data_IF_611823444084
#
_entry.id   IF_611823444084
#
_cell.length_a   1.000
_cell.length_b   1.000
_cell.length_c   1.000
_cell.angle_alpha   90.00
_cell.angle_beta   90.00
_cell.angle_gamma   90.00
#
_symmetry.space_group_name_H-M   'P 1'
#
loop_
_entity.id
_entity.type
_entity.pdbx_description
1 polymer ?
#
# COMPACT_ATOMS: atom_id res chain seq x y z
N UNK A 1 -65.63 22.28 -65.66
CA UNK A 1 -65.85 21.12 -65.74
C UNK A 1 -64.52 20.42 -66.61
N UNK A 2 -63.68 19.96 -66.16
CA UNK A 2 -63.99 18.31 -65.61
C UNK A 2 -64.05 17.23 -66.51
N UNK A 3 -62.63 17.61 -67.65
CA UNK A 3 -62.29 16.77 -68.43
C UNK A 3 -60.75 16.84 -69.36
N UNK A 4 -60.09 17.74 -68.63
CA UNK A 4 -58.81 18.31 -69.06
C UNK A 4 -57.67 17.76 -67.81
N UNK A 5 -58.08 17.26 -66.77
CA UNK A 5 -57.18 16.41 -65.93
C UNK A 5 -57.04 15.30 -65.97
N UNK A 6 -57.68 14.72 -66.85
CA UNK A 6 -57.49 12.94 -67.05
C UNK A 6 -56.42 12.55 -68.03
N UNK A 7 -55.85 13.48 -68.55
CA UNK A 7 -54.36 13.01 -69.66
C UNK A 7 -53.42 13.05 -69.00
N UNK A 8 -52.94 14.02 -67.75
CA UNK A 8 -51.66 14.33 -67.45
C UNK A 8 -51.10 13.09 -66.64
N UNK A 9 -52.72 12.68 -66.14
CA UNK A 9 -52.38 11.63 -65.14
C UNK A 9 -51.80 10.05 -65.42
N UNK A 10 -52.09 10.11 -66.66
CA UNK A 10 -51.72 8.64 -67.60
C UNK A 10 -50.47 8.50 -67.72
N UNK A 11 -50.27 9.93 -68.47
CA UNK A 11 -48.63 10.15 -69.21
C UNK A 11 -47.67 9.78 -67.40
N UNK A 12 -47.96 10.71 -66.86
CA UNK A 12 -46.88 10.53 -65.54
C UNK A 12 -46.90 9.01 -64.47
N UNK A 13 -48.14 7.92 -65.14
CA UNK A 13 -47.56 6.35 -64.38
C UNK A 13 -47.03 6.22 -65.35
N UNK A 14 -46.86 6.02 -67.12
CA UNK A 14 -45.98 5.17 -68.17
C UNK A 14 -44.13 5.63 -67.56
N UNK A 15 -44.23 6.68 -67.34
CA UNK A 15 -42.96 7.39 -66.84
C UNK A 15 -42.24 6.84 -65.73
N UNK A 16 -42.96 6.45 -64.47
CA UNK A 16 -42.55 5.48 -63.09
C UNK A 16 -42.62 4.35 -63.38
N UNK A 17 -43.60 3.78 -64.48
CA UNK A 17 -43.48 1.92 -64.47
C UNK A 17 -41.99 1.66 -65.69
N UNK A 18 -41.61 2.54 -66.62
CA UNK A 18 -40.50 2.30 -67.08
C UNK A 18 -39.47 2.29 -66.04
N UNK A 19 -39.31 3.53 -65.06
CA UNK A 19 -38.19 3.66 -64.59
C UNK A 19 -38.30 2.09 -63.18
N UNK A 20 -39.10 1.82 -62.79
CA UNK A 20 -39.46 0.92 -61.97
C UNK A 20 -38.35 -0.85 -62.97
N UNK A 21 -38.71 -1.01 -64.12
CA UNK A 21 -38.01 -1.77 -64.76
C UNK A 21 -36.28 -1.91 -64.68
N UNK A 22 -35.17 -1.00 -64.50
CA UNK A 22 -34.46 -1.15 -64.57
C UNK A 22 -33.69 -0.58 -63.38
N UNK A 23 -33.93 -1.44 -61.82
CA UNK A 23 -33.38 -1.54 -60.75
C UNK A 23 -33.82 -2.34 -60.00
N UNK A 24 -33.81 -3.48 -60.99
CA UNK A 24 -33.53 -5.21 -60.05
C UNK A 24 -31.71 -4.79 -59.87
N UNK A 25 -31.26 -3.92 -59.12
CA UNK A 25 -30.30 -4.22 -58.55
C UNK A 25 -30.25 -5.57 -57.41
N UNK A 26 -29.61 -6.28 -57.96
CA UNK A 26 -29.83 -8.00 -56.99
C UNK A 26 -28.32 -7.50 -56.00
N UNK A 27 -29.63 -6.96 -54.96
CA UNK A 27 -28.80 -6.76 -53.65
C UNK A 27 -28.20 -7.77 -53.08
N UNK A 28 -27.00 -7.86 -53.61
CA UNK A 28 -25.97 -9.00 -52.84
C UNK A 28 -26.32 -8.87 -51.74
N UNK A 29 -27.32 -9.56 -51.06
CA UNK A 29 -27.03 -9.63 -48.95
C UNK A 29 -25.74 -9.91 -48.89
N UNK A 30 -24.49 -9.17 -49.02
CA UNK A 30 -23.00 -9.98 -48.39
C UNK A 30 -23.20 -10.19 -46.98
N UNK A 31 -23.38 -11.95 -47.14
CA UNK A 31 -23.25 -12.60 -45.94
C UNK A 31 -22.93 -11.91 -44.61
N UNK A 32 -23.92 -11.11 -43.34
CA UNK A 32 -23.15 -10.64 -42.83
C UNK A 32 -21.73 -11.31 -41.76
N UNK A 33 -20.89 -11.57 -42.15
CA UNK A 33 -19.72 -11.97 -41.32
C UNK A 33 -19.70 -11.54 -40.53
N UNK A 34 -19.88 -12.10 -39.19
CA UNK A 34 -19.79 -12.12 -37.39
C UNK A 34 -18.58 -12.71 -37.22
N UNK A 35 -18.14 -11.67 -36.18
CA UNK A 35 -16.82 -11.64 -35.74
C UNK A 35 -16.55 -12.90 -34.88
N UNK A 36 -16.18 -14.51 -34.81
CA UNK A 36 -15.81 -15.37 -34.17
C UNK A 36 -14.91 -15.15 -32.36
N UNK A 37 -15.74 -15.40 -31.82
CA UNK A 37 -15.44 -14.94 -30.53
C UNK A 37 -14.30 -16.67 -29.86
N UNK A 38 -13.10 -16.35 -29.26
CA UNK A 38 -12.22 -17.57 -28.94
C UNK A 38 -12.47 -18.74 -28.19
N UNK A 39 -13.82 -18.47 -27.53
CA UNK A 39 -14.60 -18.98 -26.89
C UNK A 39 -15.84 -19.83 -27.36
N UNK A 40 -16.85 -20.67 -26.54
CA UNK A 40 -18.49 -20.29 -27.16
C UNK A 40 -18.72 -20.42 -25.44
N UNK A 41 -19.58 -19.23 -25.16
CA UNK A 41 -20.16 -19.22 -23.90
C UNK A 41 -21.68 -19.48 -23.93
N UNK A 42 -22.07 -19.69 -22.35
CA UNK A 42 -23.33 -19.89 -22.66
C UNK A 42 -23.48 -18.78 -21.03
N UNK A 43 -24.88 -18.25 -21.33
CA UNK A 43 -25.33 -17.48 -20.55
C UNK A 43 -26.56 -18.70 -19.99
N UNK A 44 -26.58 -18.29 -18.16
CA UNK A 44 -27.45 -18.93 -16.84
C UNK A 44 -28.06 -18.07 -16.43
N UNK A 45 -29.04 -18.10 -16.01
CA UNK A 45 -29.69 -17.23 -15.08
C UNK A 45 -30.52 -18.28 -13.87
N UNK A 46 -30.23 -17.83 -12.33
CA UNK A 46 -30.55 -18.21 -11.64
C UNK A 46 -31.86 -17.29 -11.04
N UNK A 47 -33.05 -18.40 -10.93
CA UNK A 47 -33.81 -17.30 -9.64
C UNK A 47 -33.99 -17.77 -8.67
N UNK A 48 -33.69 -17.98 -7.24
CA UNK A 48 -34.18 -18.46 -5.66
C UNK A 48 -35.81 -18.61 -5.84
N UNK A 49 -36.10 -19.92 -6.42
CA UNK A 49 -37.37 -20.54 -6.04
C UNK A 49 -37.40 -21.58 -4.72
N UNK A 50 -38.23 -21.07 -3.47
CA UNK A 50 -38.16 -21.89 -2.18
C UNK A 50 -38.63 -22.68 -2.41
N UNK A 51 -39.73 -23.08 -3.20
CA UNK A 51 -40.40 -24.32 -4.04
C UNK A 51 -39.35 -25.33 -4.88
N UNK A 52 -38.24 -24.63 -5.21
CA UNK A 52 -37.86 -25.94 -6.16
C UNK A 52 -36.33 -25.99 -5.81
N UNK A 53 -35.92 -27.78 -6.03
CA UNK A 53 -34.40 -27.99 -6.06
C UNK A 53 -33.50 -27.02 -6.38
N UNK A 54 -32.25 -26.53 -6.23
CA UNK A 54 -31.69 -25.55 -6.22
C UNK A 54 -31.47 -25.77 -8.18
N UNK A 55 -30.98 -27.31 -8.68
CA UNK A 55 -30.94 -27.29 -9.96
C UNK A 55 -31.61 -26.77 -10.71
N UNK A 56 -32.93 -26.78 -10.43
CA UNK A 56 -33.80 -26.43 -10.97
C UNK A 56 -34.28 -24.84 -11.10
N UNK A 57 -33.65 -24.11 -10.23
CA UNK A 57 -33.94 -23.07 -10.54
C UNK A 57 -32.74 -22.24 -11.33
N UNK A 58 -31.67 -22.74 -11.73
CA UNK A 58 -30.25 -22.92 -12.93
C UNK A 58 -31.36 -23.03 -14.25
N UNK A 59 -31.34 -22.11 -15.17
CA UNK A 59 -31.95 -22.42 -16.27
C UNK A 59 -30.70 -21.98 -17.47
N UNK A 60 -30.64 -22.64 -18.49
CA UNK A 60 -29.95 -22.04 -19.87
C UNK A 60 -30.41 -21.13 -20.59
N UNK A 61 -29.76 -20.34 -20.56
CA UNK A 61 -30.87 -19.08 -21.54
C UNK A 61 -30.32 -18.99 -22.76
N UNK A 62 -28.79 -18.71 -23.24
CA UNK A 62 -28.71 -19.16 -24.58
C UNK A 62 -26.46 -19.23 -24.31
N UNK A 63 -26.59 -19.70 -25.79
CA UNK A 63 -25.26 -19.49 -26.37
C UNK A 63 -25.00 -18.93 -27.12
N UNK A 64 -23.84 -18.42 -26.97
CA UNK A 64 -23.05 -17.71 -28.35
C UNK A 64 -21.82 -17.51 -28.86
N UNK A 65 -21.22 -17.65 -29.56
CA UNK A 65 -19.68 -17.77 -30.14
C UNK A 65 -19.13 -16.61 -31.10
N UNK A 66 -20.08 -15.41 -31.64
CA UNK A 66 -19.92 -14.39 -31.67
C UNK A 66 -19.70 -13.33 -31.12
N UNK A 67 -19.00 -11.73 -31.46
CA UNK A 67 -19.51 -10.53 -30.71
C UNK A 67 -20.69 -9.65 -30.92
N UNK A 68 -21.22 -10.25 -32.49
CA UNK A 68 -22.42 -9.19 -32.85
C UNK A 68 -23.82 -10.44 -31.62
N UNK A 69 -23.63 -11.59 -31.49
CA UNK A 69 -24.70 -12.51 -30.70
C UNK A 69 -24.57 -11.98 -29.57
N UNK A 70 -23.27 -12.17 -28.88
CA UNK A 70 -22.71 -11.30 -27.59
C UNK A 70 -23.85 -9.93 -27.41
N UNK A 71 -23.93 -8.60 -27.92
CA UNK A 71 -24.31 -7.73 -27.87
C UNK A 71 -25.55 -7.47 -28.36
N UNK A 72 -26.11 -8.90 -29.37
CA UNK A 72 -27.42 -8.56 -29.55
C UNK A 72 -28.29 -9.27 -28.28
N UNK A 73 -27.44 -10.48 -27.31
CA UNK A 73 -28.15 -10.85 -26.10
C UNK A 73 -27.91 -10.10 -25.34
N UNK A 74 -26.81 -9.10 -24.67
CA UNK A 74 -26.70 -8.12 -24.06
C UNK A 74 -27.56 -7.12 -23.85
N UNK A 75 -27.63 -6.38 -24.80
CA UNK A 75 -29.35 -5.50 -25.29
C UNK A 75 -30.33 -6.23 -25.29
N UNK A 76 -30.68 -7.22 -25.08
CA UNK A 76 -32.17 -7.97 -25.01
C UNK A 76 -32.41 -8.25 -23.38
N UNK A 77 -31.25 -8.52 -22.53
CA UNK A 77 -31.79 -9.06 -21.01
C UNK A 77 -31.67 -7.86 -20.60
N UNK A 78 -32.16 -7.90 -18.98
CA UNK A 78 -32.87 -7.02 -18.28
C UNK A 78 -31.20 -6.81 -17.53
N UNK A 79 -30.78 -5.27 -17.22
CA UNK A 79 -29.57 -4.95 -16.55
C UNK A 79 -29.54 -5.50 -15.31
N UNK A 80 -27.96 -5.79 -14.68
CA UNK A 80 -28.12 -6.46 -13.30
C UNK A 80 -28.62 -5.77 -12.46
N UNK A 81 -28.58 -4.16 -12.13
CA UNK A 81 -29.15 -3.65 -11.01
C UNK A 81 -30.39 -3.52 -11.20
N UNK A 82 -31.08 -4.11 -12.36
CA UNK A 82 -32.80 -4.49 -12.13
C UNK A 82 -32.74 -4.99 -11.67
N UNK A 83 -32.14 -6.63 -11.67
CA UNK A 83 -32.97 -7.76 -11.05
C UNK A 83 -33.33 -8.09 -9.64
N UNK A 84 -34.17 -8.66 -9.70
CA UNK A 84 -35.00 -9.20 -8.41
C UNK A 84 -33.72 -9.60 -6.86
N UNK A 85 -33.36 -9.13 -6.02
CA UNK A 85 -32.82 -10.03 -5.16
C UNK A 85 -32.85 -11.17 -5.08
N UNK A 86 -31.83 -12.08 -5.13
CA UNK A 86 -31.82 -13.38 -4.94
C UNK A 86 -31.64 -14.23 -6.59
N UNK A 87 -31.94 -13.24 -7.75
CA UNK A 87 -31.40 -13.93 -8.77
C UNK A 87 -30.07 -13.60 -8.97
N UNK A 88 -29.41 -14.52 -10.07
CA UNK A 88 -28.49 -14.35 -10.28
C UNK A 88 -27.97 -14.50 -12.42
N UNK A 89 -26.60 -13.98 -12.64
CA UNK A 89 -26.16 -14.23 -14.06
C UNK A 89 -25.29 -14.66 -13.97
N UNK A 90 -24.70 -15.93 -14.70
CA UNK A 90 -24.03 -16.66 -15.10
C UNK A 90 -23.27 -16.82 -16.59
N UNK A 91 -22.39 -16.32 -16.79
CA UNK A 91 -21.53 -16.58 -18.47
C UNK A 91 -20.29 -17.30 -18.32
N UNK A 92 -20.43 -18.59 -18.96
CA UNK A 92 -19.39 -19.40 -18.63
C UNK A 92 -19.11 -20.24 -20.13
N UNK A 93 -17.94 -20.59 -20.30
CA UNK A 93 -17.32 -21.34 -21.71
C UNK A 93 -18.31 -22.56 -21.95
N UNK A 94 -18.72 -22.77 -22.70
CA UNK A 94 -19.58 -23.85 -23.06
C UNK A 94 -19.22 -25.67 -22.74
N UNK A 95 -20.05 -26.31 -22.28
CA UNK A 95 -20.41 -27.30 -21.83
C UNK A 95 -19.25 -26.96 -19.88
N UNK A 96 -19.28 -26.09 -18.99
CA UNK A 96 -18.94 -25.95 -17.62
C UNK A 96 -20.26 -24.57 -17.12
N UNK A 97 -20.69 -26.20 -16.71
CA UNK A 97 -21.74 -25.19 -15.36
C UNK A 97 -21.56 -24.77 -14.26
N UNK A 98 -22.67 -23.35 -13.88
CA UNK A 98 -21.74 -22.29 -12.83
C UNK A 98 -22.20 -23.16 -11.54
N UNK A 99 -21.46 -24.05 -11.23
CA UNK A 99 -21.47 -24.98 -9.81
C UNK A 99 -20.04 -25.39 -9.53
N UNK A 100 -20.11 -25.44 -8.27
CA UNK A 100 -18.90 -25.88 -7.93
C UNK A 100 -18.26 -27.72 -7.98
N UNK A 101 -19.71 -28.24 -8.18
CA UNK A 101 -19.27 -29.59 -8.11
C UNK A 101 -19.20 -30.10 -9.71
N UNK A 102 -18.86 -28.94 -10.55
CA UNK A 102 -17.99 -29.09 -11.82
C UNK A 102 -17.34 -29.51 -12.18
N UNK A 103 -16.49 -30.58 -12.94
CA UNK A 103 -15.54 -31.09 -13.16
C UNK A 103 -14.05 -30.37 -13.21
N UNK A 104 -14.23 -28.67 -14.14
CA UNK A 104 -13.37 -27.76 -14.20
C UNK A 104 -13.66 -26.63 -12.89
N UNK A 105 -14.40 -26.47 -11.90
CA UNK A 105 -14.52 -25.61 -11.27
C UNK A 105 -14.26 -26.16 -9.83
N UNK A 106 -13.59 -27.77 -9.82
CA UNK A 106 -14.04 -28.08 -8.08
C UNK A 106 -12.53 -27.88 -7.60
N UNK A 107 -11.58 -27.84 -8.48
CA UNK A 107 -10.08 -27.32 -8.13
C UNK A 107 -10.06 -26.05 -8.37
N UNK A 108 -10.86 -25.48 -8.24
CA UNK A 108 -10.51 -24.03 -9.00
C UNK A 108 -11.10 -23.03 -8.02
N UNK A 109 -11.44 -21.77 -8.32
CA UNK A 109 -11.64 -20.63 -7.41
C UNK A 109 -11.99 -19.13 -7.86
N UNK A 110 -12.31 -18.40 -7.20
CA UNK A 110 -13.09 -17.07 -7.51
C UNK A 110 -12.15 -15.92 -7.15
N UNK A 111 -12.30 -15.09 -8.20
CA UNK A 111 -11.92 -13.58 -7.80
C UNK A 111 -12.86 -13.07 -7.19
N UNK A 112 -13.55 -12.61 -5.66
CA UNK A 112 -14.65 -11.73 -5.37
C UNK A 112 -14.46 -10.06 -5.50
N UNK A 113 -15.33 -9.17 -5.86
CA UNK A 113 -15.59 -7.95 -5.54
C UNK A 113 -17.21 -7.81 -4.86
N UNK A 114 -17.17 -7.39 -3.93
CA UNK A 114 -18.73 -6.87 -3.27
C UNK A 114 -18.63 -5.18 -3.46
N UNK A 115 -20.15 -4.83 -3.59
CA UNK A 115 -20.23 -4.13 -4.03
C UNK A 115 -21.65 -3.68 -2.64
N UNK A 116 -21.26 -2.48 -2.26
CA UNK A 116 -22.40 -1.89 -1.48
C UNK A 116 -23.73 -1.59 -2.11
N UNK A 117 -24.98 -1.21 -1.44
CA UNK A 117 -26.28 -0.95 -1.99
C UNK A 117 -26.37 0.25 -3.28
N UNK A 118 -25.16 0.98 -2.18
CA UNK A 118 -25.19 2.84 -2.70
C UNK A 118 -24.33 2.80 -4.07
N UNK A 119 -23.12 1.79 -4.21
CA UNK A 119 -22.44 1.20 -5.40
C UNK A 119 -23.09 0.37 -6.43
N UNK A 120 -25.01 -0.08 -5.86
CA UNK A 120 -25.29 -0.50 -7.46
C UNK A 120 -25.31 -0.03 -8.43
N UNK A 121 -26.57 1.32 -7.89
CA UNK A 121 -26.94 1.92 -8.71
C UNK A 121 -25.97 3.34 -9.98
N UNK A 122 -24.54 2.72 -9.20
CA UNK A 122 -23.30 3.87 -10.69
C UNK A 122 -22.57 2.54 -11.11
N UNK A 123 -22.30 1.71 -10.40
CA UNK A 123 -20.87 1.27 -10.81
C UNK A 123 -21.55 -0.05 -11.16
N UNK A 124 -22.71 -0.99 -11.14
CA UNK A 124 -22.81 -2.95 -10.56
C UNK A 124 -22.84 -2.98 -12.40
N UNK A 125 -23.80 -2.34 -13.25
CA UNK A 125 -24.01 -2.66 -14.25
C UNK A 125 -22.57 -2.56 -15.50
N UNK A 126 -21.59 -1.15 -15.04
CA UNK A 126 -20.16 -1.42 -15.83
C UNK A 126 -19.69 -1.88 -15.19
N UNK A 127 -19.10 -2.76 -13.98
CA UNK A 127 -18.56 -3.53 -13.30
C UNK A 127 -18.67 -4.89 -14.36
N UNK A 128 -20.09 -4.97 -14.54
CA UNK A 128 -20.21 -6.62 -15.00
C UNK A 128 -20.14 -6.55 -16.39
N UNK A 129 -20.86 -5.09 -17.04
CA UNK A 129 -19.95 -5.70 -18.62
C UNK A 129 -18.46 -5.79 -18.70
N UNK A 130 -17.76 -4.71 -17.98
CA UNK A 130 -16.45 -5.35 -18.00
C UNK A 130 -15.43 -6.19 -17.62
N UNK A 131 -16.42 -7.24 -17.16
CA UNK A 131 -16.26 -8.61 -16.49
C UNK A 131 -16.19 -9.40 -17.77
N UNK A 132 -17.57 -8.91 -18.23
CA UNK A 132 -17.87 -10.04 -19.68
C UNK A 132 -17.29 -9.82 -20.67
N UNK A 133 -16.37 -8.54 -21.16
CA UNK A 133 -15.68 -7.96 -22.06
C UNK A 133 -14.28 -8.30 -21.70
N UNK A 134 -13.89 -9.03 -20.56
CA UNK A 134 -12.77 -9.69 -20.23
C UNK A 134 -12.74 -11.13 -20.77
N UNK A 135 -14.21 -11.70 -20.44
CA UNK A 135 -14.28 -13.23 -20.36
C UNK A 135 -14.06 -13.32 -21.82
N UNK A 136 -14.84 -12.52 -23.06
CA UNK A 136 -15.10 -12.71 -24.65
C UNK A 136 -13.96 -11.74 -25.47
N UNK A 137 -12.93 -11.38 -24.72
CA UNK A 137 -11.97 -10.51 -25.18
C UNK A 137 -10.81 -11.12 -24.90
N UNK A 138 -10.61 -12.17 -24.34
CA UNK A 138 -9.43 -13.19 -23.80
C UNK A 138 -8.49 -12.05 -23.16
N UNK A 139 -9.10 -11.57 -22.29
CA UNK A 139 -8.20 -10.47 -21.24
C UNK A 139 -7.13 -10.75 -20.41
N UNK A 140 -7.03 -12.47 -20.15
CA UNK A 140 -5.84 -12.39 -19.51
C UNK A 140 -4.70 -13.12 -20.01
N UNK A 141 -4.37 -12.94 -21.32
CA UNK A 141 -3.38 -13.32 -22.47
C UNK A 141 -3.44 -15.31 -22.27
N UNK A 142 -1.83 -15.46 -22.01
CA UNK A 142 -2.02 -16.44 -21.82
C UNK A 142 -2.78 -17.66 -20.68
N UNK A 143 -3.35 -17.05 -19.93
CA UNK A 143 -4.07 -17.58 -18.64
C UNK A 143 -5.58 -17.21 -19.16
N UNK A 144 -5.81 -16.88 -19.97
CA UNK A 144 -7.06 -17.03 -20.91
C UNK A 144 -8.04 -18.17 -20.33
N UNK A 145 -7.05 -19.46 -20.67
CA UNK A 145 -7.91 -20.85 -20.78
C UNK A 145 -7.82 -21.43 -19.31
N UNK A 146 -7.47 -20.43 -17.80
CA UNK A 146 -7.85 -21.12 -16.64
C UNK A 146 -9.07 -20.47 -16.85
N UNK A 147 -9.60 -19.50 -16.89
CA UNK A 147 -11.16 -19.20 -16.71
C UNK A 147 -12.07 -20.10 -17.38
N UNK A 148 -13.12 -20.58 -16.45
CA UNK A 148 -14.43 -20.61 -16.29
C UNK A 148 -15.52 -20.27 -16.67
N UNK A 149 -15.49 -19.04 -16.16
CA UNK A 149 -16.52 -17.71 -16.16
C UNK A 149 -16.97 -16.52 -15.04
N UNK A 150 -18.01 -15.93 -15.78
CA UNK A 150 -18.40 -15.09 -14.13
C UNK A 150 -19.67 -15.07 -13.81
N UNK A 151 -19.86 -14.79 -12.66
CA UNK A 151 -21.09 -14.67 -11.99
C UNK A 151 -21.61 -13.55 -11.39
N UNK A 152 -23.04 -12.92 -11.31
CA UNK A 152 -23.49 -12.05 -10.49
C UNK A 152 -24.04 -12.38 -9.40
N UNK A 153 -24.21 -11.99 -8.89
CA UNK A 153 -25.07 -12.33 -7.41
C UNK A 153 -25.79 -11.24 -6.74
N UNK A 154 -27.60 -10.99 -7.01
CA UNK A 154 -27.76 -9.99 -6.40
C UNK A 154 -28.54 -10.54 -5.70
N UNK A 155 -27.82 -9.32 -4.16
CA UNK A 155 -28.64 -9.88 -2.74
C UNK A 155 -28.91 -8.81 -2.04
N UNK A 156 -29.86 -8.52 -0.82
CA UNK A 156 -30.32 -7.34 0.06
C UNK A 156 -29.33 -6.79 0.55
N UNK A 157 -28.25 -7.78 0.87
CA UNK A 157 -26.88 -7.01 1.63
C UNK A 157 -25.61 -6.31 0.71
N UNK A 158 -25.84 -6.71 -0.13
CA UNK A 158 -24.85 -6.37 -1.09
C UNK A 158 -24.95 -6.62 -2.45
N UNK A 159 -24.21 -6.76 -3.67
CA UNK A 159 -23.99 -7.46 -4.73
C UNK A 159 -22.46 -8.33 -5.08
N UNK A 160 -22.75 -8.83 -5.49
CA UNK A 160 -21.00 -9.41 -5.78
C UNK A 160 -20.89 -10.25 -7.53
N UNK A 161 -19.98 -9.61 -7.80
CA UNK A 161 -19.38 -9.93 -9.01
C UNK A 161 -17.91 -10.95 -8.50
N UNK A 162 -18.19 -12.41 -9.41
CA UNK A 162 -17.15 -13.22 -9.31
C UNK A 162 -16.45 -13.73 -10.77
N UNK A 163 -14.84 -14.08 -11.16
CA UNK A 163 -14.41 -14.06 -12.01
C UNK A 163 -13.90 -15.79 -11.33
N UNK A 164 -14.34 -16.78 -11.63
CA UNK A 164 -13.97 -17.74 -11.49
C UNK A 164 -13.15 -18.54 -12.53
N UNK A 165 -12.03 -19.26 -11.71
CA UNK A 165 -10.81 -19.60 -12.49
C UNK A 165 -10.92 -21.74 -12.55
N UNK A 166 -10.09 -22.55 -12.93
CA UNK A 166 -10.52 -23.91 -12.99
C UNK A 166 -9.43 -24.51 -11.95
N UNK A 167 -8.14 -23.86 -11.56
CA UNK A 167 -7.44 -24.14 -10.64
C UNK A 167 -6.43 -23.18 -9.66
N UNK A 168 -6.47 -23.47 -8.58
CA UNK A 168 -5.83 -22.69 -7.35
C UNK A 168 -4.68 -23.19 -6.90
N UNK A 169 -4.18 -24.25 -7.53
CA UNK A 169 -2.47 -24.48 -7.23
C UNK A 169 -1.27 -23.59 -8.18
N UNK A 170 -2.06 -23.62 -9.55
CA UNK A 170 -1.45 -22.68 -10.46
C UNK A 170 -1.45 -20.91 -9.99
N UNK A 171 -0.81 -20.66 -8.68
CA UNK A 171 -0.51 -19.27 -8.43
C UNK A 171 -0.34 -18.29 -9.01
N UNK A 172 0.63 -18.17 -10.06
CA UNK A 172 1.37 -17.57 -11.33
C UNK A 172 -0.29 -16.86 -11.99
N UNK A 173 -0.93 -18.22 -13.00
CA UNK A 173 -1.95 -17.61 -13.63
C UNK A 173 -3.38 -16.76 -12.66
N UNK A 174 -3.58 -17.63 -11.37
CA UNK A 174 -4.76 -16.56 -10.36
C UNK A 174 -4.00 -15.22 -10.07
N UNK A 175 -2.75 -15.05 -9.72
CA UNK A 175 -2.13 -13.62 -9.67
C UNK A 175 -2.01 -12.47 -10.73
N UNK A 176 -1.85 -13.11 -11.99
CA UNK A 176 -1.93 -12.03 -13.05
C UNK A 176 -3.36 -12.25 -13.36
N UNK A 177 -4.32 -12.64 -13.37
CA UNK A 177 -5.49 -13.19 -13.46
C UNK A 177 -5.89 -11.86 -13.05
N UNK A 178 -5.80 -11.84 -11.25
CA UNK A 178 -6.56 -10.88 -10.31
C UNK A 178 -5.77 -9.53 -10.74
N UNK A 179 -4.33 -9.51 -10.94
CA UNK A 179 -4.24 -8.37 -11.35
C UNK A 179 -4.65 -7.55 -12.54
N UNK A 180 -4.53 -7.93 -13.76
CA UNK A 180 -5.62 -8.03 -15.03
C UNK A 180 -6.64 -6.69 -14.73
N UNK A 181 -7.57 -8.27 -13.95
CA UNK A 181 -9.04 -8.11 -14.06
C UNK A 181 -9.39 -6.66 -13.12
N UNK A 182 -8.22 -6.34 -11.93
CA UNK A 182 -8.59 -4.97 -11.32
C UNK A 182 -8.43 -3.85 -11.95
N UNK A 183 -6.92 -3.92 -12.84
CA UNK A 183 -6.80 -3.06 -13.48
C UNK A 183 -7.91 -2.85 -15.04
N UNK A 184 -8.44 -3.50 -15.23
CA UNK A 184 -9.51 -3.81 -16.04
C UNK A 184 -10.64 -2.70 -15.61
N UNK A 185 -11.19 -2.85 -14.71
CA UNK A 185 -12.39 -2.31 -13.88
C UNK A 185 -11.84 -1.21 -13.38
N UNK A 186 -10.48 -0.26 -12.90
CA UNK A 186 -9.95 0.86 -12.96
C UNK A 186 -10.55 1.04 -11.71
N UNK A 187 -10.14 -0.15 -10.67
CA UNK A 187 -11.04 0.21 -9.14
C UNK A 187 -9.02 0.45 -8.97
N UNK A 188 -9.14 1.60 -8.38
CA UNK A 188 -8.15 1.96 -7.34
C UNK A 188 -7.02 1.18 -6.59
N UNK A 189 -5.87 1.62 -6.25
CA UNK A 189 -4.93 0.50 -6.00
C UNK A 189 -5.39 0.13 -4.50
N UNK A 190 -5.89 0.93 -3.43
CA UNK A 190 -6.03 1.21 -2.34
C UNK A 190 -6.96 -0.60 -2.21
N UNK A 191 -8.19 -0.48 -3.40
CA UNK A 191 -9.19 -1.37 -2.85
C UNK A 191 -8.49 -3.02 -3.30
N UNK A 192 -8.57 -3.75 -2.23
CA UNK A 192 -8.05 -5.01 -2.12
C UNK A 192 -8.90 -5.71 -2.79
N UNK A 193 -8.85 -6.73 -3.65
CA UNK A 193 -9.78 -7.75 -4.03
C UNK A 193 -9.58 -9.46 -3.46
N UNK A 194 -9.80 -10.11 -3.06
CA UNK A 194 -10.22 -11.36 -2.68
C UNK A 194 -10.36 -12.89 -3.43
N UNK A 195 -9.22 -13.77 -3.34
CA UNK A 195 -9.35 -15.08 -4.01
C UNK A 195 -9.54 -15.84 -2.97
N UNK A 196 -10.70 -16.60 -3.23
CA UNK A 196 -11.37 -17.63 -2.60
C UNK A 196 -11.59 -19.21 -3.47
N UNK A 197 -11.12 -20.22 -2.47
CA UNK A 197 -11.06 -21.62 -3.68
C UNK A 197 -12.40 -22.21 -2.54
N UNK A 198 -13.20 -22.94 -3.99
CA UNK A 198 -14.23 -22.95 -3.72
C UNK A 198 -14.22 -24.48 -3.02
N UNK A 199 -13.23 -25.02 -2.70
CA UNK A 199 -13.24 -26.09 -2.02
C UNK A 199 -13.68 -25.33 -0.02
N UNK A 200 -12.58 -24.26 0.42
CA UNK A 200 -12.81 -23.54 1.51
C UNK A 200 -14.61 -23.00 1.55
N UNK A 201 -15.04 -22.38 -0.09
CA UNK A 201 -16.19 -22.09 0.55
C UNK A 201 -17.16 -22.97 0.89
N UNK A 202 -17.31 -24.39 0.38
CA UNK A 202 -18.57 -24.95 -0.28
C UNK A 202 -18.32 -25.57 1.35
N UNK A 203 -17.76 -25.43 1.99
CA UNK A 203 -17.49 -26.10 3.62
C UNK A 203 -17.84 -25.26 4.56
N UNK A 204 -17.96 -23.87 4.59
CA UNK A 204 -17.86 -22.52 5.48
C UNK A 204 -18.86 -21.57 5.79
N UNK A 205 -19.78 -21.58 5.98
CA UNK A 205 -20.74 -20.17 6.06
C UNK A 205 -20.24 -18.52 6.33
N UNK A 206 -19.68 -18.09 5.05
CA UNK A 206 -19.76 -16.95 5.09
C UNK A 206 -18.80 -15.95 6.15
N UNK A 207 -18.86 -15.99 7.39
CA UNK A 207 -17.85 -15.47 8.14
C UNK A 207 -16.25 -16.46 8.15
N UNK A 208 -16.70 -17.38 7.81
CA UNK A 208 -14.64 -18.09 8.11
C UNK A 208 -14.16 -18.16 6.90
N UNK A 209 -14.01 -18.01 5.75
CA UNK A 209 -13.51 -18.02 4.28
C UNK A 209 -12.24 -16.85 4.70
N UNK A 210 -10.96 -17.70 4.45
CA UNK A 210 -10.16 -16.72 4.46
C UNK A 210 -9.77 -16.61 3.05
N UNK A 211 -9.53 -15.71 2.63
CA UNK A 211 -9.09 -15.23 1.18
C UNK A 211 -7.18 -15.88 0.93
N UNK A 212 -6.87 -17.08 0.25
CA UNK A 212 -6.47 -17.49 -0.20
C UNK A 212 -5.08 -16.84 -0.69
N UNK A 213 -5.61 -15.96 -1.46
CA UNK A 213 -4.60 -15.16 -1.93
C UNK A 213 -5.39 -13.45 -1.86
N UNK A 214 -4.53 -12.48 -0.92
CA UNK A 214 -4.69 -11.06 -1.43
C UNK A 214 -3.64 -10.14 -2.32
N UNK A 215 -4.11 -9.17 -2.86
CA UNK A 215 -3.60 -8.52 -3.82
C UNK A 215 -1.98 -7.85 -2.84
N UNK A 216 -0.65 -8.87 -2.92
CA UNK A 216 0.56 -8.33 -1.59
C UNK A 216 0.98 -6.57 -2.50
N UNK A 217 0.32 -5.73 -2.83
CA UNK A 217 1.30 -4.40 -2.14
C UNK A 217 1.99 -4.44 -1.45
N UNK A 218 3.44 -4.95 -2.05
CA UNK A 218 4.82 -5.44 -0.57
C UNK A 218 5.15 -4.54 -0.01
N UNK A 219 4.05 -4.51 1.38
CA UNK A 219 4.13 -3.61 2.95
C UNK A 219 5.72 -2.64 3.09
N UNK A 220 6.43 -3.37 2.83
CA UNK A 220 7.74 -3.09 3.17
C UNK A 220 8.39 -1.38 1.76
N UNK A 221 8.16 -1.48 0.96
CA UNK A 221 7.87 -0.49 -0.30
C UNK A 221 7.43 0.56 0.16
N UNK A 222 6.16 0.59 1.08
CA UNK A 222 5.57 1.82 1.78
C UNK A 222 6.02 2.63 2.72
N UNK A 223 6.58 1.71 3.05
CA UNK A 223 7.68 2.24 4.72
C UNK A 223 8.75 2.97 3.85
N UNK A 224 9.55 2.02 3.07
CA UNK A 224 10.28 2.93 2.73
C UNK A 224 10.35 4.32 1.95
N UNK A 225 9.46 4.31 0.98
CA UNK A 225 9.47 5.18 0.32
C UNK A 225 8.01 6.60 1.20
N UNK A 226 7.89 6.26 2.49
CA UNK A 226 7.39 7.20 3.44
C UNK A 226 8.28 8.24 4.16
N UNK A 227 9.47 7.11 4.43
CA UNK A 227 10.41 7.94 5.40
C UNK A 227 11.25 8.58 3.78
N UNK A 228 11.95 8.17 2.60
CA UNK A 228 12.03 9.31 2.05
C UNK A 228 11.16 10.27 1.80
N UNK A 229 9.77 10.09 1.47
CA UNK A 229 9.04 11.19 1.11
C UNK A 229 9.27 12.26 2.40
N UNK A 230 9.06 11.34 4.17
CA UNK A 230 9.21 12.63 5.31
C UNK A 230 11.13 13.57 5.11
N UNK A 231 11.67 12.54 4.57
CA UNK A 231 13.37 12.68 4.87
C UNK A 231 13.14 14.58 3.70
N UNK A 232 12.39 14.29 2.11
CA UNK A 232 12.72 15.16 1.26
C UNK A 232 11.84 16.34 1.29
N UNK A 233 10.58 16.04 2.08
CA UNK A 233 9.82 17.21 2.56
C UNK A 233 10.76 17.81 3.62
N UNK A 234 11.18 17.49 4.80
CA UNK A 234 12.04 17.68 5.96
C UNK A 234 13.03 18.43 4.84
N UNK A 235 13.76 18.12 4.19
CA UNK A 235 14.66 18.87 3.54
C UNK A 235 14.65 19.56 2.34
N UNK A 236 13.23 20.02 1.58
CA UNK A 236 12.78 20.92 1.25
C UNK A 236 11.88 22.18 1.57
N UNK A 237 11.41 21.48 3.00
CA UNK A 237 10.78 22.97 3.84
C UNK A 237 12.48 23.36 4.56
N UNK A 238 13.76 22.61 4.55
CA UNK A 238 15.00 23.53 5.28
C UNK A 238 15.63 23.69 3.65
N UNK A 239 15.52 23.80 2.84
CA UNK A 239 16.32 24.42 1.74
C UNK A 239 15.29 25.49 0.98
N UNK A 240 14.69 26.27 1.55
CA UNK A 240 14.15 27.63 1.59
C UNK A 240 15.04 28.66 2.22
N UNK A 241 15.83 27.90 3.76
CA UNK A 241 16.62 28.55 4.42
C UNK A 241 18.05 28.17 4.41
N UNK A 242 18.83 28.49 3.11
CA UNK A 242 20.02 28.78 2.72
C UNK A 242 20.74 29.40 3.89
N UNK A 243 21.07 29.40 5.15
CA UNK A 243 21.69 29.34 6.19
C UNK A 243 22.31 28.75 7.34
N UNK A 244 21.92 27.31 6.89
CA UNK A 244 22.47 26.39 7.85
C UNK A 244 24.07 26.19 7.56
N UNK A 245 24.87 27.02 6.95
CA UNK A 245 26.23 26.57 6.19
C UNK A 245 26.90 27.44 7.65
N UNK A 246 26.56 27.80 8.18
CA UNK A 246 27.53 28.19 9.75
C UNK A 246 27.58 27.14 11.12
N UNK A 247 26.73 26.23 11.28
CA UNK A 247 26.24 25.15 11.80
C UNK A 247 27.73 23.99 11.97
N UNK A 248 28.51 23.89 10.53
CA UNK A 248 29.32 23.19 10.45
C UNK A 248 30.99 23.21 10.78
N UNK A 249 31.01 23.67 12.00
CA UNK A 249 32.73 23.47 12.04
C UNK A 249 32.74 22.54 12.84
N UNK A 250 31.90 21.28 13.29
CA UNK A 250 32.58 19.77 13.44
C UNK A 250 31.58 18.76 12.75
N UNK A 251 32.00 18.50 11.40
CA UNK A 251 31.99 17.28 11.06
C UNK A 251 30.19 16.26 11.04
N UNK A 252 29.04 16.95 10.43
CA UNK A 252 28.45 15.89 9.61
C UNK A 252 27.78 15.18 10.37
N UNK A 253 26.46 15.94 11.64
CA UNK A 253 25.28 15.34 11.70
C UNK A 253 24.40 16.22 11.96
N UNK A 254 23.75 16.70 10.41
CA UNK A 254 22.07 17.10 10.96
C UNK A 254 21.52 15.77 10.80
N UNK A 255 20.60 15.52 11.90
CA UNK A 255 19.74 14.63 12.13
C UNK A 255 18.93 14.21 10.65
N UNK A 256 18.48 15.41 9.89
CA UNK A 256 17.99 15.05 8.77
C UNK A 256 18.78 14.56 7.51
N UNK A 257 19.98 15.05 7.48
CA UNK A 257 20.90 14.06 6.77
C UNK A 257 20.92 12.68 7.09
N UNK A 258 21.27 12.41 8.28
CA UNK A 258 21.09 10.95 8.63
C UNK A 258 19.75 10.33 8.22
N UNK A 259 18.81 10.82 8.52
CA UNK A 259 17.20 10.33 7.83
C UNK A 259 16.97 9.80 6.73
N UNK A 260 18.03 10.95 5.75
CA UNK A 260 17.89 10.96 4.46
C UNK A 260 19.10 9.83 3.79
N UNK A 261 19.93 9.54 4.57
CA UNK A 261 21.36 8.74 3.93
C UNK A 261 20.40 7.19 4.65
N UNK A 262 20.09 7.02 5.83
CA UNK A 262 19.37 5.82 5.90
C UNK A 262 18.36 5.10 5.33
N UNK A 263 17.21 6.15 5.08
CA UNK A 263 16.18 5.84 4.48
C UNK A 263 16.06 5.69 2.94
N UNK A 264 17.29 6.68 2.33
CA UNK A 264 17.95 5.76 1.21
C UNK A 264 18.11 4.45 0.90
N UNK A 265 19.32 4.22 1.45
CA UNK A 265 19.71 2.53 2.18
C UNK A 265 19.07 2.09 2.07
N UNK A 266 17.71 1.87 2.86
CA UNK A 266 16.50 0.82 3.49
C UNK A 266 15.79 0.96 1.69
N UNK A 267 15.22 1.95 1.17
CA UNK A 267 14.58 1.87 0.08
C UNK A 267 15.35 1.19 -1.00
N UNK A 268 16.60 1.73 -1.16
CA UNK A 268 17.46 0.74 -2.70
C UNK A 268 17.39 -0.68 -2.04
N UNK A 269 17.82 -1.24 -1.01
CA UNK A 269 17.92 -2.91 -0.68
C UNK A 269 16.28 -3.05 -0.82
N UNK A 270 15.42 -2.06 -0.22
CA UNK A 270 14.00 -2.97 -0.13
C UNK A 270 13.35 -3.05 -1.41
N UNK A 271 13.81 -1.93 -2.63
CA UNK A 271 12.97 -2.10 -4.05
C UNK A 271 14.04 -3.43 -4.49
N UNK A 272 15.62 -3.64 -4.45
CA UNK A 272 16.05 -4.85 -4.74
C UNK A 272 15.68 -6.23 -4.46
N UNK A 273 15.72 -6.08 -3.34
CA UNK A 273 15.08 -7.56 -2.49
C UNK A 273 13.60 -7.73 -2.88
N UNK A 274 13.28 -6.94 -3.25
CA UNK A 274 11.70 -7.30 -3.74
C UNK A 274 11.69 -7.47 -4.99
N UNK A 275 12.19 -6.62 -5.88
CA UNK A 275 12.15 -7.12 -7.02
C UNK A 275 13.16 -7.89 -7.89
N UNK A 276 13.73 -8.01 -7.18
CA UNK A 276 15.28 -9.49 -7.00
C UNK A 276 14.24 -10.71 -7.30
N UNK A 277 13.17 -10.78 -5.96
CA UNK A 277 13.06 -11.79 -5.75
C UNK A 277 11.59 -12.17 -6.98
N UNK A 278 10.83 -11.05 -7.01
CA UNK A 278 9.25 -11.47 -7.89
C UNK A 278 9.80 -11.69 -9.72
N UNK A 279 11.22 -11.11 -9.71
CA UNK A 279 11.19 -11.27 -11.30
C UNK A 279 12.55 -12.52 -11.88
N UNK A 280 12.86 -12.99 -10.38
CA UNK A 280 13.94 -14.25 -10.63
C UNK A 280 15.33 -13.40 -10.72
N UNK A 281 15.65 -12.14 -10.73
CA UNK A 281 16.55 -11.42 -11.17
C UNK A 281 18.24 -12.08 -10.37
N UNK A 282 18.66 -12.82 -10.52
CA UNK A 282 20.07 -13.03 -9.90
C UNK A 282 20.89 -12.27 -9.60
N UNK A 283 20.83 -10.85 -9.88
CA UNK A 283 22.09 -9.31 -9.97
C UNK A 283 21.45 -9.39 -8.79
N UNK A 284 19.80 -8.63 -8.88
CA UNK A 284 19.46 -8.00 -7.84
C UNK A 284 19.21 -8.50 -6.41
N UNK A 285 19.19 -9.85 -6.91
CA UNK A 285 19.28 -10.68 -5.30
C UNK A 285 20.65 -10.52 -4.44
N UNK A 286 21.48 -10.74 -5.32
CA UNK A 286 23.07 -10.64 -5.38
C UNK A 286 23.57 -9.38 -4.70
N UNK A 287 23.22 -8.32 -5.21
CA UNK A 287 23.04 -7.10 -4.65
C UNK A 287 22.49 -6.76 -3.32
N UNK A 288 21.54 -7.55 -3.19
CA UNK A 288 20.36 -7.21 -1.57
C UNK A 288 21.39 -7.82 -0.95
N UNK A 289 21.93 -9.32 -1.05
CA UNK A 289 22.84 -9.77 0.07
C UNK A 289 23.94 -9.72 0.30
N UNK A 290 25.09 -9.37 -0.49
CA UNK A 290 25.95 -8.50 -0.45
C UNK A 290 26.15 -7.08 0.49
N UNK A 291 24.81 -6.58 0.29
CA UNK A 291 25.29 -4.95 1.20
C UNK A 291 24.34 -4.98 2.46
N UNK A 292 23.26 -6.49 2.43
CA UNK A 292 22.96 -6.76 4.42
C UNK A 292 23.89 -7.42 4.66
N UNK A 293 25.07 -8.44 3.97
CA UNK A 293 25.96 -8.63 4.74
C UNK A 293 26.96 -7.57 4.99
N UNK A 294 27.06 -6.27 4.26
CA UNK A 294 28.05 -5.50 4.33
C UNK A 294 27.46 -4.66 6.09
N UNK A 295 26.20 -4.55 5.96
CA UNK A 295 25.62 -3.74 6.92
C UNK A 295 25.25 -4.33 8.24
N UNK A 296 25.50 -5.81 8.12
CA UNK A 296 25.72 -6.84 9.38
C UNK A 296 27.32 -6.63 9.84
N UNK A 297 28.12 -6.29 9.30
CA UNK A 297 29.62 -6.49 9.46
C UNK A 297 29.89 -4.86 10.31
N UNK A 298 29.46 -4.24 9.59
CA UNK A 298 29.24 -2.68 9.75
C UNK A 298 28.73 -1.89 11.60
N UNK A 299 27.10 -3.09 11.70
CA UNK A 299 26.17 -3.53 12.95
C UNK A 299 27.04 -3.93 13.86
N UNK A 300 27.94 -4.83 13.96
CA UNK A 300 28.62 -5.93 14.70
C UNK A 300 29.92 -4.89 15.48
N UNK A 301 30.43 -3.98 14.26
CA UNK A 301 31.94 -3.63 14.62
C UNK A 301 31.69 -2.19 15.29
N UNK A 302 30.32 -1.90 15.10
CA UNK A 302 29.96 -0.52 15.94
C UNK A 302 29.62 -1.07 17.02
N UNK A 303 28.87 -1.68 17.64
CA UNK A 303 28.44 -2.85 18.65
C UNK A 303 29.33 -2.43 19.50
N UNK A 304 30.51 -3.33 19.42
CA UNK A 304 31.69 -3.43 19.71
C UNK A 304 32.39 -2.64 19.86
N UNK A 305 32.68 -1.49 18.79
CA UNK A 305 33.43 -0.06 19.17
C UNK A 305 32.48 0.83 20.25
N UNK A 306 31.03 0.50 19.93
CA UNK A 306 30.49 1.31 21.66
C UNK A 306 30.90 0.93 22.75
N UNK A 307 30.60 -0.33 22.50
CA UNK A 307 31.06 -1.08 23.83
C UNK A 307 32.82 -0.98 24.61
N UNK A 308 33.49 -0.87 23.66
CA UNK A 308 35.02 -0.70 23.74
C UNK A 308 35.22 0.67 24.61
N UNK A 309 34.44 1.85 23.47
CA UNK A 309 34.85 3.15 23.85
C UNK A 309 34.08 3.60 24.23
N UNK A 310 33.26 3.38 25.13
CA UNK A 310 31.85 4.00 26.41
C UNK A 310 32.77 4.93 26.57
N UNK A 311 33.88 5.31 27.31
CA UNK A 311 33.98 6.54 28.12
C UNK A 311 34.35 8.04 26.77
N UNK A 312 34.75 7.30 25.56
CA UNK A 312 35.22 8.64 24.60
C UNK A 312 33.79 9.28 24.06
N UNK A 313 32.74 7.95 24.03
CA UNK A 313 31.54 8.29 23.61
C UNK A 313 30.91 9.32 24.71
N UNK A 314 31.16 9.51 26.05
CA UNK A 314 30.62 9.83 26.84
C UNK A 314 30.71 11.05 26.98
N UNK A 315 32.39 11.39 27.01
CA UNK A 315 32.75 12.78 25.96
C UNK A 315 32.76 13.29 25.47
N UNK A 316 32.30 13.11 24.46
CA UNK A 316 31.70 13.39 22.59
C UNK A 316 30.23 13.80 22.66
N UNK A 317 29.82 13.00 23.93
CA UNK A 317 27.92 13.52 24.28
C UNK A 317 27.78 14.37 25.15
N UNK A 318 29.15 14.62 26.36
CA UNK A 318 28.91 15.99 26.74
C UNK A 318 29.85 17.23 26.17
N UNK A 319 30.41 16.92 25.34
CA UNK A 319 30.55 18.22 24.14
C UNK A 319 29.96 18.61 23.73
N UNK A 320 29.07 17.48 22.23
CA UNK A 320 27.66 17.61 22.22
C UNK A 320 26.58 18.70 23.21
N UNK A 321 26.14 18.10 23.96
CA UNK A 321 25.12 18.83 24.86
C UNK A 321 25.91 20.58 25.30
N UNK A 322 26.77 20.34 25.42
CA UNK A 322 27.25 21.61 25.84
C UNK A 322 27.37 23.09 24.50
N UNK A 323 28.28 22.55 23.48
CA UNK A 323 27.72 23.32 22.52
C UNK A 323 26.29 23.67 21.93
N UNK A 324 25.40 22.71 22.39
CA UNK A 324 23.93 22.70 22.16
C UNK A 324 23.16 23.68 23.14
N UNK A 325 24.01 23.52 24.47
CA UNK A 325 23.50 24.42 25.27
C UNK A 325 23.83 26.04 25.28
N UNK A 326 25.09 25.85 24.89
CA UNK A 326 25.31 27.49 24.22
C UNK A 326 24.80 27.95 23.01
N UNK A 327 24.38 27.33 22.15
CA UNK A 327 23.60 27.63 20.83
C UNK A 327 22.21 27.63 21.25
N UNK A 328 21.56 27.57 22.26
CA UNK A 328 20.40 26.88 22.76
C UNK A 328 19.13 28.33 21.76
N UNK A 329 19.55 29.51 22.20
CA UNK A 329 18.67 30.62 21.93
C UNK A 329 19.10 30.82 20.32
N UNK A 330 19.75 30.57 19.55
CA UNK A 330 19.87 30.78 18.25
C UNK A 330 19.30 30.47 17.40
N UNK A 331 18.95 28.38 17.73
CA UNK A 331 18.07 27.88 17.07
C UNK A 331 17.38 27.23 17.67
N UNK A 332 15.82 27.15 17.08
CA UNK A 332 14.59 26.71 17.13
C UNK A 332 14.42 25.09 17.59
N UNK A 333 15.01 24.78 16.51
CA UNK A 333 15.12 23.23 16.15
C UNK A 333 16.31 22.97 18.03
N UNK A 334 16.86 23.20 17.83
CA UNK A 334 17.96 23.27 18.93
C UNK A 334 17.30 23.13 20.20
N UNK A 335 16.52 24.43 20.41
CA UNK A 335 16.03 24.25 21.70
C UNK A 335 15.07 23.41 21.71
N UNK A 336 14.28 22.99 20.99
CA UNK A 336 13.61 22.16 21.01
C UNK A 336 13.78 20.69 21.52
N UNK A 337 14.93 20.18 21.04
CA UNK A 337 16.07 18.82 21.00
C UNK A 337 16.52 18.90 22.68
N UNK A 338 17.39 20.08 23.05
CA UNK A 338 17.14 19.89 24.70
C UNK A 338 16.15 19.94 25.43
N UNK A 339 15.38 20.63 25.41
CA UNK A 339 13.77 20.87 26.11
C UNK A 339 13.02 19.64 26.00
N UNK A 340 13.33 19.04 24.92
CA UNK A 340 12.99 17.35 24.83
C UNK A 340 13.72 16.03 25.95
N UNK A 341 15.38 16.44 25.50
CA UNK A 341 16.30 15.80 26.38
C UNK A 341 15.90 15.67 27.84
N UNK A 342 16.13 16.86 28.10
CA UNK A 342 15.53 17.84 29.55
C UNK A 342 14.61 17.05 30.22
N UNK A 343 13.23 16.89 29.50
CA UNK A 343 11.86 16.53 30.41
C UNK A 343 11.92 15.32 30.04
N UNK A 344 12.55 14.56 29.30
CA UNK A 344 12.05 13.38 28.79
C UNK A 344 13.60 12.22 29.94
N UNK A 345 14.66 12.66 30.43
CA UNK A 345 15.60 12.42 31.20
C UNK A 345 14.98 12.65 32.53
N UNK A 346 14.45 14.30 32.75
CA UNK A 346 14.32 14.64 33.90
C UNK A 346 15.66 14.60 34.58
N UNK A 347 16.32 15.70 33.83
CA UNK A 347 17.68 16.53 33.41
C UNK A 347 17.97 17.85 33.79
N UNK A 348 18.93 18.28 33.41
CA UNK A 348 19.24 19.74 33.80
C UNK A 348 20.79 19.65 32.63
N UNK A 349 21.05 20.35 31.77
CA UNK A 349 22.65 20.30 31.11
C UNK A 349 23.63 19.26 31.17
N UNK A 350 24.41 19.06 30.26
CA UNK A 350 25.19 18.01 30.31
C UNK A 350 25.27 16.98 31.41
N UNK A 351 25.72 17.69 32.56
CA UNK A 351 26.38 17.23 33.66
C UNK A 351 25.90 17.62 34.89
N UNK A 352 24.86 19.08 34.63
CA UNK A 352 24.18 19.43 35.57
C UNK A 352 23.56 21.39 35.77
N UNK A 353 23.27 21.71 36.26
CA UNK A 353 22.53 23.08 36.00
C UNK A 353 23.71 24.04 35.63
N UNK A 354 24.33 23.90 35.94
CA UNK A 354 25.96 25.07 35.92
C UNK A 354 26.30 25.02 34.83
N UNK A 355 26.08 24.30 33.88
CA UNK A 355 26.20 24.31 32.23
C UNK A 355 25.72 24.96 31.85
N UNK A 356 24.53 25.87 31.71
CA UNK A 356 23.89 26.78 31.35
C UNK A 356 25.27 27.68 31.43
N UNK A 357 26.06 28.24 32.68
CA UNK A 357 26.53 29.66 32.43
C UNK A 357 27.60 29.34 31.34
N UNK A 358 27.51 28.51 30.36
CA UNK A 358 28.16 28.33 28.92
C UNK A 358 27.19 29.83 27.82
N UNK A 359 25.84 29.46 28.05
CA UNK A 359 24.95 30.25 27.56
C UNK A 359 25.09 31.68 27.55
N UNK A 360 24.69 32.56 27.04
CA UNK A 360 24.95 33.89 26.97
C UNK A 360 23.82 35.03 27.77
N UNK A 361 22.51 34.10 27.66
CA UNK A 361 21.44 34.41 28.03
C UNK A 361 20.92 34.37 29.72
N UNK A 362 21.63 32.83 30.10
CA UNK A 362 21.76 32.22 31.16
C UNK A 362 22.73 32.39 32.32
N UNK A 363 24.05 33.11 31.77
CA UNK A 363 25.21 32.38 32.42
C UNK A 363 25.01 33.58 33.76
N UNK A 364 25.54 33.76 34.55
CA UNK A 364 25.45 33.71 36.18
C UNK A 364 26.24 35.19 36.68
N UNK A 365 27.08 35.49 35.04
CA UNK A 365 28.15 36.71 35.49
C UNK A 365 27.40 37.83 36.17
N UNK A 366 27.66 38.69 37.63
CA UNK A 366 26.79 39.93 37.79
C UNK A 366 26.73 41.44 36.85
N UNK A 367 27.67 41.34 35.95
CA UNK A 367 27.09 42.32 34.80
C UNK A 367 26.36 41.91 33.68
N UNK A 368 25.43 40.59 33.80
CA UNK A 368 24.81 40.20 32.57
C UNK A 368 23.42 40.63 32.50
N UNK A 369 22.97 41.56 31.59
CA UNK A 369 22.00 42.05 31.64
C UNK A 369 20.50 40.98 31.34
N UNK A 370 20.72 39.98 31.11
CA UNK A 370 19.52 39.32 30.70
C UNK A 370 18.89 38.70 32.05
N UNK A 371 17.61 38.86 31.71
CA UNK A 371 16.34 38.57 32.74
C UNK A 371 16.54 37.18 33.60
N UNK A 372 16.98 36.05 32.77
CA UNK A 372 17.42 34.74 32.73
C UNK A 372 18.62 34.19 33.04
N UNK A 373 19.92 35.68 33.91
CA UNK A 373 20.95 35.45 34.42
C UNK A 373 20.68 34.21 35.62
N UNK A 374 21.56 33.44 35.52
CA UNK A 374 21.65 32.47 37.25
C UNK A 374 20.36 31.72 36.69
N UNK A 375 19.75 31.38 35.81
CA UNK A 375 18.80 30.61 35.50
C UNK A 375 18.54 29.31 34.70
N UNK A 376 17.78 28.50 34.80
CA UNK A 376 17.79 27.50 33.60
C UNK A 376 16.79 27.26 32.83
N UNK A 377 16.33 26.51 31.51
CA UNK A 377 15.55 26.86 31.12
C UNK A 377 14.24 25.83 31.70
N UNK A 378 12.64 26.67 31.53
CA UNK A 378 11.81 25.51 31.85
C UNK A 378 11.40 24.32 31.88
N UNK A 379 12.27 23.64 31.06
CA UNK A 379 12.67 22.29 30.80
C UNK A 379 13.26 21.44 31.76
N UNK A 380 14.04 21.76 32.20
CA UNK A 380 14.91 21.80 33.62
C UNK A 380 13.59 21.54 35.17
N UNK A 381 12.77 22.01 34.73
CA UNK A 381 11.84 22.25 36.07
C UNK A 381 11.18 20.69 36.46
N UNK A 382 10.54 20.98 37.67
CA UNK A 382 10.25 20.10 38.69
C UNK A 382 8.72 20.15 38.24
N UNK A 383 7.83 19.04 37.64
CA UNK A 383 6.50 19.51 37.25
C UNK A 383 5.64 18.65 38.46
N UNK A 384 4.84 19.52 39.06
CA UNK A 384 3.80 19.28 40.38
C UNK A 384 2.75 18.21 39.68
N UNK A 385 2.74 16.87 39.85
CA UNK A 385 1.66 16.51 39.68
C UNK A 385 -0.02 16.86 39.98
N UNK A 386 0.01 17.85 40.65
CA UNK A 386 -1.24 18.37 41.53
C UNK A 386 -2.18 19.73 40.66
N UNK A 387 -0.99 20.21 39.82
CA UNK A 387 -1.02 21.57 39.20
C UNK A 387 -1.18 20.76 37.41
N UNK A 388 -2.68 21.63 37.13
CA UNK A 388 -2.03 21.17 35.05
C UNK A 388 -1.72 22.13 34.71
N UNK A 389 -1.20 23.14 35.47
CA UNK A 389 -0.40 24.50 34.55
C UNK A 389 1.31 23.99 34.59
N UNK A 390 1.61 24.14 33.82
CA UNK A 390 3.02 24.24 33.80
C UNK A 390 3.90 25.42 33.98
N UNK A 391 4.91 25.76 35.52
CA UNK A 391 5.24 26.85 35.89
C UNK A 391 6.21 27.30 34.95
N UNK A 392 6.66 27.98 34.35
CA UNK A 392 7.47 28.21 33.14
C UNK A 392 8.64 29.51 33.55
N UNK A 393 8.10 29.94 34.57
CA UNK A 393 9.24 30.99 35.37
C UNK A 393 10.06 30.06 36.43
N UNK A 394 9.69 29.11 36.77
CA UNK A 394 10.44 27.81 37.64
C UNK A 394 11.99 28.52 37.83
N UNK A 395 12.63 28.58 36.42
CA UNK A 395 13.96 28.44 36.12
C UNK A 395 14.53 29.71 36.86
N UNK A 396 13.98 30.77 36.90
CA UNK A 396 14.70 31.93 36.87
C UNK A 396 15.13 32.06 38.56
N UNK A 397 16.22 32.65 38.03
CA UNK A 397 17.05 33.44 40.05
C UNK A 397 18.07 32.04 40.34
N UNK A 398 16.91 30.84 39.68
CA UNK A 398 17.16 29.19 40.94
C UNK A 398 18.56 29.29 41.22
N UNK A 399 19.31 29.32 40.58
CA UNK A 399 20.94 28.77 40.86
C UNK A 399 21.91 29.80 41.93
N UNK A 400 20.78 30.91 42.07
CA UNK A 400 21.54 32.20 43.22
C UNK A 400 21.05 31.50 44.72
N UNK A 401 20.17 29.88 44.58
CA UNK A 401 19.72 29.78 45.87
C UNK A 401 20.64 28.23 45.63
N UNK A 402 20.94 28.19 47.07
CA UNK A 402 21.57 26.90 47.74
C UNK A 402 21.34 25.32 47.01
N UNK A 403 22.19 24.36 46.43
CA UNK A 403 21.77 23.40 45.71
C UNK A 403 20.95 22.16 46.25
N UNK A 404 20.81 22.46 47.66
CA UNK A 404 19.75 21.54 48.18
C UNK A 404 18.43 22.28 47.59
N UNK A 405 18.25 23.64 47.78
CA UNK A 405 17.45 24.07 47.93
C UNK A 405 16.94 24.13 46.24
N UNK A 406 17.26 23.30 45.51
CA UNK A 406 17.26 23.84 43.75
C UNK A 406 16.61 22.55 43.76
N UNK A 407 16.81 21.55 44.29
CA UNK A 407 16.51 19.88 43.92
C UNK A 407 14.60 20.28 43.94
N UNK A 408 14.19 21.43 44.53
CA UNK A 408 12.85 21.65 45.26
C UNK A 408 12.24 22.22 43.66
N UNK A 409 12.75 22.67 43.06
CA UNK A 409 12.62 23.12 41.83
C UNK A 409 12.52 22.33 40.38
N UNK A 410 14.66 22.23 40.40
CA UNK A 410 14.85 21.72 38.70
C UNK A 410 15.21 20.36 39.29
N UNK A 411 15.36 19.48 37.74
CA UNK A 411 16.20 18.68 38.21
C UNK A 411 17.76 19.06 38.02
N UNK A 412 18.39 18.36 39.25
CA UNK A 412 19.62 19.08 39.45
C UNK A 412 20.55 17.75 38.84
N UNK A 413 19.90 16.35 38.24
CA UNK A 413 21.31 15.81 37.39
C UNK A 413 21.18 15.84 35.67
N UNK A 414 22.97 15.92 35.74
CA UNK A 414 23.06 15.70 34.32
C UNK A 414 22.43 14.87 33.03
N UNK A 415 21.89 15.29 32.14
CA UNK A 415 21.78 14.61 30.96
C UNK A 415 22.53 13.18 30.67
N UNK A 416 23.82 13.27 30.52
CA UNK A 416 24.66 12.52 29.95
C UNK A 416 24.95 11.63 31.22
N UNK A 417 24.53 11.71 32.37
CA UNK A 417 24.55 10.87 33.96
C UNK A 417 23.33 10.00 33.60
N UNK A 418 22.66 10.64 33.30
CA UNK A 418 20.85 9.95 33.40
C UNK A 418 20.84 9.12 31.79
N UNK A 419 21.63 9.78 30.84
CA UNK A 419 21.22 9.04 29.77
C UNK A 419 22.58 7.31 30.06
N UNK A 420 23.11 7.72 30.84
CA UNK A 420 23.92 6.36 30.71
C UNK A 420 23.19 5.53 31.97
N UNK A 421 22.60 5.84 33.20
CA UNK A 421 21.76 5.35 33.98
C UNK A 421 20.43 4.09 33.60
N UNK A 422 19.96 5.00 32.63
CA UNK A 422 19.10 4.12 31.34
C UNK A 422 19.23 3.51 30.57
N UNK A 423 20.48 4.21 30.17
CA UNK A 423 20.89 2.81 29.22
C UNK A 423 21.47 1.40 29.70
N UNK A 424 22.31 1.92 31.03
CA UNK A 424 22.59 0.38 31.73
C UNK A 424 21.11 -0.13 32.50
N UNK A 425 20.40 0.40 32.76
CA UNK A 425 19.15 0.00 33.03
C UNK A 425 17.93 -0.89 31.91
N UNK A 426 18.56 -0.31 30.71
CA UNK A 426 17.68 -0.96 29.64
C UNK A 426 18.42 -1.93 28.64
N UNK A 427 19.80 -2.05 29.22
CA UNK A 427 20.88 -2.73 28.73
C UNK A 427 20.29 -3.74 27.81
N UNK A 428 19.58 -4.59 28.46
CA UNK A 428 19.02 -6.33 28.26
C UNK A 428 18.13 -5.89 27.31
N UNK A 429 17.30 -4.85 26.79
CA UNK A 429 16.52 -4.48 25.90
C UNK A 429 17.14 -4.07 24.63
N UNK A 430 17.77 -3.08 24.91
CA UNK A 430 18.52 -2.40 23.56
C UNK A 430 19.85 -3.90 22.87
N UNK A 431 20.59 -4.49 23.53
CA UNK A 431 20.93 -5.73 22.90
C UNK A 431 20.07 -6.63 22.20
N UNK A 432 18.97 -6.68 22.77
CA UNK A 432 17.92 -7.70 22.70
C UNK A 432 17.64 -7.71 21.01
N UNK A 433 17.33 -5.86 20.55
CA UNK A 433 17.17 -5.48 19.49
C UNK A 433 18.05 -5.55 18.59
N UNK A 434 19.84 -5.31 18.85
CA UNK A 434 20.18 -5.43 18.02
C UNK A 434 20.60 -7.06 17.53
N UNK A 435 20.60 -7.98 18.35
CA UNK A 435 20.24 -9.67 17.98
C UNK A 435 19.36 -9.80 17.08
N UNK A 436 18.03 -8.98 17.52
CA UNK A 436 16.79 -9.45 16.35
C UNK A 436 17.06 -8.87 15.11
N UNK A 437 17.48 -7.60 15.03
CA UNK A 437 18.47 -6.99 13.71
C UNK A 437 19.22 -7.63 13.01
N UNK A 438 20.00 -8.18 13.99
CA UNK A 438 21.17 -9.53 13.55
C UNK A 438 20.43 -10.02 12.79
N UNK A 439 19.53 -11.11 13.15
CA UNK A 439 19.01 -12.50 13.02
C UNK A 439 18.02 -12.47 11.46
N UNK A 440 17.45 -11.22 11.53
CA UNK A 440 16.73 -10.86 10.44
C UNK A 440 17.70 -10.76 9.42
N UNK A 441 18.94 -10.22 9.12
CA UNK A 441 19.09 -9.80 8.25
C UNK A 441 20.35 -11.12 7.67
N UNK A 442 20.72 -11.82 8.63
CA UNK A 442 21.55 -13.54 8.47
C UNK A 442 19.83 -14.30 7.83
N UNK A 443 18.60 -14.12 8.28
CA UNK A 443 17.57 -15.10 7.66
C UNK A 443 17.42 -14.12 6.35
N UNK A 444 17.73 -13.03 6.02
CA UNK A 444 17.54 -11.96 4.75
C UNK A 444 18.07 -12.75 3.75
N UNK A 445 19.97 -12.87 3.77
CA UNK A 445 21.01 -13.51 3.49
C UNK A 445 20.76 -14.72 2.63
N UNK A 446 20.15 -15.87 3.89
CA UNK A 446 20.32 -17.00 3.68
C UNK A 446 18.86 -17.56 2.62
N UNK A 447 17.90 -16.64 2.61
CA UNK A 447 16.74 -16.37 1.51
C UNK A 447 17.28 -16.04 0.61
N UNK A 448 18.00 -15.17 0.41
CA UNK A 448 18.20 -14.61 -1.10
C UNK A 448 19.02 -15.56 -1.67
N UNK A 449 20.42 -16.01 -0.91
CA UNK A 449 21.31 -16.68 -1.48
C UNK A 449 20.90 -18.57 -1.85
N UNK A 450 19.60 -18.97 -1.34
CA UNK A 450 18.64 -20.00 -1.52
C UNK A 450 17.96 -20.02 -3.20
N UNK A 451 17.02 -18.57 -3.06
CA UNK A 451 16.62 -18.75 -4.16
C UNK A 451 17.63 -18.27 -5.42
N UNK A 452 18.58 -17.79 -5.26
CA UNK A 452 19.37 -17.63 -6.47
C UNK A 452 19.92 -18.81 -6.72
N UNK A 453 20.47 -19.90 -5.52
CA UNK A 453 20.90 -20.89 -5.70
C UNK A 453 19.84 -22.07 -6.53
N UNK A 454 18.32 -21.87 -6.53
CA UNK A 454 17.46 -22.23 -6.97
C UNK A 454 17.00 -21.86 -8.52
N UNK A 455 17.19 -20.44 -8.38
CA UNK A 455 16.48 -19.98 -9.98
C UNK A 455 17.76 -20.15 -10.97
N UNK A 456 19.41 -20.57 -10.92
CA UNK A 456 20.81 -21.27 -11.35
C UNK A 456 20.30 -22.80 -11.36
N UNK A 457 19.47 -23.23 -10.33
CA UNK A 457 19.45 -24.87 -10.63
C UNK A 457 18.54 -25.01 -12.07
N UNK A 458 16.96 -24.71 -12.07
CA UNK A 458 16.34 -24.53 -12.59
C UNK A 458 16.79 -23.81 -14.16
N UNK A 459 17.57 -22.93 -14.44
CA UNK A 459 18.63 -22.60 -15.70
C UNK A 459 19.09 -23.72 -16.19
N UNK A 460 19.74 -24.37 -15.21
CA UNK A 460 20.59 -25.36 -15.67
C UNK A 460 20.18 -26.83 -16.20
N UNK A 461 18.54 -27.16 -15.96
CA UNK A 461 17.92 -27.43 -16.48
C UNK A 461 17.12 -27.51 -17.57
N UNK A 462 17.29 -26.30 -17.88
CA UNK A 462 16.39 -26.33 -19.15
C UNK A 462 18.15 -24.80 -20.34
#
# INVERSE_FOLDING_TARGET
MAKAKSADLAALKESEETRKSSRKEILIVQPYMKHPLQNRWTLWFYKNDKNKLWQANLRLVTKFDTVEDFWALYNHIQLASRLMSGCDYAVFKDGIEPMWEDDRNKCGGRWLITLSKQQRMLELDQYWLETLLCLIGEAFDDYSNDICGAVINIRAKGDKIAIWTCDTENEEAVLHIGKTYKERLGLPMKIVIGYQAHADTATKSGLGVKNKFKDVLPTTQLLGAAFLGIGLWAWAEKGVLSNISSITDLGGFDPVWLFIVVGGVMFILGFAGCIGALRENTFLLKFFSVFLGLIFFLELTTGILAFVFKDWIKDQLNLFINKNVQAYRDDIDLQNLIDFAQEYWLCCGARGPIDWDLNIYFNCTDFNPSRERCGVPFSCCIKDPAEDVINTQCGYDVRLKMEIDQQDYIYTKGCVGQFEKWLQENLIVVAGIFIAIALLQIFGICLAQNLVTDIKAVKANW
#
